data_IF_237803263652
#
_entry.id   IF_237803263652
#
_cell.length_a   1.000
_cell.length_b   1.000
_cell.length_c   1.000
_cell.angle_alpha   90.00
_cell.angle_beta   90.00
_cell.angle_gamma   90.00
#
_symmetry.space_group_name_H-M   'P 1'
#
loop_
_entity.id
_entity.type
_entity.pdbx_description
1 polymer ?
#
# COMPACT_ATOMS: atom_id res chain seq x y z
N UNK A 1 -5.83 -22.86 -6.51
CA UNK A 1 -4.61 -22.97 -5.73
C UNK A 1 -4.26 -21.56 -5.67
N UNK A 2 -3.95 -20.32 -4.67
CA UNK A 2 -3.49 -19.56 -4.59
C UNK A 2 -2.06 -19.38 -4.69
N UNK A 3 -1.67 -19.33 -5.62
CA UNK A 3 -0.10 -19.46 -5.78
C UNK A 3 0.89 -18.71 -5.85
N UNK A 4 1.60 -17.98 -4.38
CA UNK A 4 2.69 -16.86 -4.60
C UNK A 4 2.51 -16.78 -5.77
N UNK A 5 2.49 -15.27 -6.89
CA UNK A 5 3.05 -14.25 -7.77
C UNK A 5 4.41 -14.09 -6.96
N UNK A 6 5.38 -14.19 -8.25
CA UNK A 6 7.00 -14.32 -7.76
C UNK A 6 6.90 -14.00 -6.09
N UNK A 7 8.12 -15.08 -5.83
CA UNK A 7 8.20 -15.25 -4.59
C UNK A 7 9.35 -14.12 -3.77
N UNK A 8 10.41 -13.44 -5.04
CA UNK A 8 11.03 -12.65 -4.82
C UNK A 8 10.03 -10.79 -4.24
N UNK A 9 9.57 -10.65 -4.91
CA UNK A 9 8.78 -9.55 -4.55
C UNK A 9 8.13 -9.02 -3.20
N UNK A 10 8.54 -7.47 -3.07
CA UNK A 10 7.63 -7.34 -1.55
C UNK A 10 6.31 -7.34 -1.55
N UNK A 11 5.74 -7.70 -0.82
CA UNK A 11 4.30 -8.09 -0.42
C UNK A 11 4.18 -6.94 0.40
N UNK A 12 3.10 -5.34 -0.44
CA UNK A 12 3.04 -4.11 0.71
C UNK A 12 1.50 -4.58 0.79
N UNK A 13 1.49 -4.13 2.29
CA UNK A 13 -0.11 -4.29 2.85
C UNK A 13 -0.17 -2.88 2.60
N UNK A 14 -1.38 -2.13 1.68
CA UNK A 14 -1.91 -0.74 1.67
C UNK A 14 -2.70 -0.46 3.23
N UNK A 15 -1.71 0.38 3.58
CA UNK A 15 -2.36 1.11 5.51
C UNK A 15 -3.21 2.35 4.69
N UNK A 16 -4.85 2.09 4.08
CA UNK A 16 -5.53 3.01 3.94
C UNK A 16 -6.38 4.20 4.73
N UNK A 17 -5.97 3.54 6.06
CA UNK A 17 -6.32 4.58 7.07
C UNK A 17 -4.97 5.69 7.28
N UNK A 18 -3.88 5.80 6.64
CA UNK A 18 -2.38 6.30 6.40
C UNK A 18 -2.39 7.01 5.69
N UNK A 19 -3.18 6.93 4.34
CA UNK A 19 -3.38 7.53 3.17
C UNK A 19 -4.45 8.81 3.01
N UNK A 20 -3.95 10.12 3.72
CA UNK A 20 -5.00 10.85 3.47
C UNK A 20 -5.61 11.15 1.89
N UNK A 21 -5.04 10.74 0.95
CA UNK A 21 -5.49 10.94 -0.13
C UNK A 21 -5.57 9.28 -0.66
N UNK A 22 -6.35 8.89 -2.03
CA UNK A 22 -6.63 7.21 -2.53
C UNK A 22 -5.05 7.43 -3.71
N UNK A 23 -4.78 5.97 -3.66
CA UNK A 23 -4.05 6.20 -4.30
C UNK A 23 -4.61 6.27 -5.50
N UNK A 24 -3.29 6.80 -6.54
CA UNK A 24 -3.81 7.24 -7.94
C UNK A 24 -2.58 6.36 -9.09
N UNK A 25 -2.87 6.65 -10.29
CA UNK A 25 -2.45 6.58 -11.71
C UNK A 25 -1.44 7.64 -11.56
N UNK A 26 0.35 7.67 -11.69
CA UNK A 26 0.61 8.72 -12.34
C UNK A 26 2.07 8.36 -13.16
N UNK A 27 2.24 9.33 -14.13
CA UNK A 27 3.25 9.22 -14.79
C UNK A 27 4.62 9.87 -14.45
N UNK A 28 5.78 8.88 -14.38
CA UNK A 28 6.62 9.83 -13.10
C UNK A 28 7.91 10.21 -14.45
N UNK A 29 7.52 9.41 -15.82
CA UNK A 29 8.59 9.92 -17.38
C UNK A 29 7.86 10.15 -18.32
N UNK A 30 7.64 11.33 -19.10
CA UNK A 30 6.97 11.67 -20.03
C UNK A 30 7.93 10.76 -20.93
N UNK A 31 8.51 9.77 -21.32
CA UNK A 31 9.12 9.00 -22.08
C UNK A 31 8.66 8.03 -22.62
N UNK A 32 8.63 7.50 -21.57
CA UNK A 32 7.89 5.82 -21.59
C UNK A 32 6.93 6.00 -21.49
N UNK A 33 5.79 6.82 -21.19
CA UNK A 33 5.02 6.93 -21.02
C UNK A 33 3.72 5.89 -20.58
N UNK A 34 4.41 5.21 -19.09
CA UNK A 34 4.45 4.63 -17.85
C UNK A 34 3.54 5.22 -17.12
N UNK A 35 2.26 3.89 -16.51
CA UNK A 35 1.58 4.46 -15.45
C UNK A 35 2.29 3.47 -14.13
N UNK A 36 1.86 4.28 -13.35
CA UNK A 36 2.50 3.46 -11.89
C UNK A 36 1.66 4.30 -11.04
N UNK A 37 1.10 3.37 -10.12
CA UNK A 37 0.60 3.33 -9.01
C UNK A 37 1.48 3.91 -8.03
N UNK A 38 0.59 5.30 -7.19
CA UNK A 38 1.45 6.09 -6.49
C UNK A 38 0.66 6.67 -5.59
N UNK A 39 0.87 6.62 -4.06
CA UNK A 39 0.19 7.40 -3.00
C UNK A 39 1.65 7.71 -1.82
N UNK A 40 1.26 8.43 -1.16
CA UNK A 40 1.78 8.78 0.33
C UNK A 40 1.18 7.86 1.46
N UNK A 41 2.02 7.42 2.30
CA UNK A 41 1.97 7.06 3.47
C UNK A 41 2.93 7.23 4.34
N UNK A 42 2.77 7.14 5.96
CA UNK A 42 3.79 7.37 6.79
C UNK A 42 4.71 6.03 7.43
N UNK A 43 4.29 5.00 6.62
CA UNK A 43 4.72 3.84 7.46
C UNK A 43 3.99 2.62 5.91
N UNK A 44 5.42 1.83 5.73
CA UNK A 44 5.12 0.55 4.82
C UNK A 44 5.20 -0.93 5.75
N UNK A 45 4.44 -1.82 5.39
CA UNK A 45 5.01 -3.17 5.66
C UNK A 45 5.49 -4.05 4.53
N UNK A 46 6.83 -4.15 4.98
CA UNK A 46 7.42 -5.34 3.79
C UNK A 46 7.88 -6.46 4.30
N UNK A 47 7.60 -7.45 3.11
CA UNK A 47 8.33 -8.54 3.72
C UNK A 47 9.77 -9.01 3.21
N UNK A 48 10.72 -9.11 4.40
CA UNK A 48 11.70 -9.35 4.16
C UNK A 48 12.64 -10.56 4.45
N UNK A 49 11.87 -11.97 4.39
CA UNK A 49 12.36 -13.12 4.43
C UNK A 49 11.38 -13.94 4.06
N UNK A 50 11.10 -14.88 3.26
CA UNK A 50 9.72 -15.82 3.57
C UNK A 50 10.14 -17.00 4.60
N UNK A 51 8.98 -17.97 4.88
CA UNK A 51 9.27 -19.06 5.24
C UNK A 51 10.09 -19.03 7.16
N UNK A 52 9.54 -17.61 7.80
CA UNK A 52 10.27 -17.56 8.89
C UNK A 52 8.41 -16.74 10.03
N UNK A 53 8.68 -17.31 10.76
CA UNK A 53 7.72 -17.38 11.97
C UNK A 53 7.19 -15.46 12.05
N UNK A 54 7.88 -14.58 11.80
CA UNK A 54 7.69 -12.92 11.55
C UNK A 54 8.33 -12.48 10.09
N UNK A 55 7.92 -12.92 9.03
CA UNK A 55 8.63 -12.41 7.65
C UNK A 55 8.19 -10.94 6.93
N UNK A 56 7.44 -10.46 7.86
CA UNK A 56 7.42 -8.64 7.90
C UNK A 56 7.50 -7.51 8.63
N UNK A 57 8.14 -6.81 8.46
CA UNK A 57 8.80 -6.04 9.29
C UNK A 57 8.04 -4.23 8.82
N UNK A 58 7.39 -3.38 9.73
CA UNK A 58 7.70 -2.57 9.59
C UNK A 58 7.94 -1.51 9.56
N UNK A 59 8.31 -0.60 8.05
CA UNK A 59 9.24 1.08 8.06
C UNK A 59 8.51 1.57 8.60
N UNK A 60 8.80 2.75 9.02
CA UNK A 60 8.55 4.20 8.98
C UNK A 60 9.28 5.21 8.01
N UNK A 61 8.31 5.77 7.34
CA UNK A 61 8.93 6.71 6.08
C UNK A 61 8.72 8.07 6.71
N UNK A 62 8.08 8.36 7.67
CA UNK A 62 7.92 9.70 7.28
C UNK A 62 8.99 10.69 8.95
N UNK A 63 9.64 9.96 9.28
CA UNK A 63 11.28 10.13 9.82
C UNK A 63 12.00 9.70 9.89
N UNK A 64 12.16 9.45 8.21
CA UNK A 64 13.31 8.82 7.51
C UNK A 64 13.92 10.25 6.98
N UNK A 65 15.17 10.67 7.39
CA UNK A 65 16.23 10.87 6.23
C UNK A 65 16.88 10.31 4.69
N UNK A 66 15.95 8.99 4.39
CA UNK A 66 16.86 8.72 3.64
C UNK A 66 15.16 7.96 2.81
N UNK A 67 14.43 7.96 3.52
CA UNK A 67 13.19 7.98 2.50
C UNK A 67 12.05 8.77 2.21
N UNK A 68 11.22 9.04 1.11
CA UNK A 68 10.15 9.48 0.38
C UNK A 68 8.76 8.87 1.67
N UNK A 69 7.75 9.27 1.73
CA UNK A 69 7.09 9.34 2.30
C UNK A 69 5.74 8.62 0.92
N UNK A 70 6.12 9.40 0.03
CA UNK A 70 5.67 8.90 -1.35
C UNK A 70 6.38 7.25 -1.88
N UNK A 71 5.46 6.43 -2.22
CA UNK A 71 5.63 4.98 -2.66
C UNK A 71 5.02 4.78 -4.19
N UNK A 72 5.83 4.44 -4.92
CA UNK A 72 5.72 3.90 -6.20
C UNK A 72 5.85 2.88 -6.57
N UNK A 73 5.27 2.28 -7.38
CA UNK A 73 5.30 0.85 -8.28
C UNK A 73 4.68 0.57 -9.30
N UNK A 74 5.14 -0.61 -10.23
CA UNK A 74 4.22 -1.01 -11.30
C UNK A 74 3.32 -2.17 -10.40
N UNK A 75 2.36 -2.90 -11.28
CA UNK A 75 1.14 -3.86 -11.17
C UNK A 75 2.18 -4.95 -12.07
N UNK A 76 2.27 -6.31 -11.48
CA UNK A 76 2.77 -7.28 -12.33
C UNK A 76 1.78 -7.82 -12.79
N UNK A 77 0.61 -7.95 -12.55
CA UNK A 77 -0.78 -9.23 -12.97
C UNK A 77 -1.94 -8.78 -12.97
N UNK A 78 -2.05 -6.91 -12.65
CA UNK A 78 -3.47 -6.39 -12.49
C UNK A 78 -2.97 -5.07 -13.56
N UNK A 79 -4.23 -5.01 -14.37
CA UNK A 79 -4.24 -3.37 -14.58
C UNK A 79 -4.24 -2.46 -13.33
N UNK A 80 -3.86 -1.14 -13.51
CA UNK A 80 -3.62 -0.10 -12.99
C UNK A 80 -5.20 0.28 -12.43
N UNK A 81 -5.83 0.41 -13.62
CA UNK A 81 -7.61 0.98 -13.66
C UNK A 81 -8.04 0.03 -12.82
N UNK A 82 -8.03 -1.36 -13.47
CA UNK A 82 -8.86 -2.34 -12.41
C UNK A 82 -8.75 -3.27 -10.97
N UNK A 83 -7.12 -1.99 -10.97
CA UNK A 83 -7.19 -2.16 -9.64
C UNK A 83 -7.05 -0.76 -8.22
N UNK A 84 -7.34 0.60 -9.08
CA UNK A 84 -7.59 1.50 -8.55
C UNK A 84 -9.51 1.25 -8.34
N UNK A 85 -10.22 0.82 -9.10
CA UNK A 85 -11.55 0.64 -9.03
C UNK A 85 -11.72 -0.34 -7.72
N UNK A 86 -11.04 -1.54 -7.40
CA UNK A 86 -11.19 -2.12 -6.10
C UNK A 86 -10.88 -1.93 -4.94
N UNK A 87 -9.54 -0.83 -4.87
CA UNK A 87 -9.56 -0.31 -3.78
C UNK A 87 -10.44 0.71 -3.33
N UNK A 88 -10.87 1.62 -3.89
CA UNK A 88 -11.58 2.72 -3.84
C UNK A 88 -12.66 2.75 -3.10
N UNK A 89 -13.40 1.83 -2.60
CA UNK A 89 -14.63 1.47 -1.55
C UNK A 89 -13.54 1.42 -0.57
N UNK A 90 -12.51 0.10 -0.01
CA UNK A 90 -11.56 -0.01 1.05
C UNK A 90 -11.41 1.51 1.49
N UNK A 91 -10.21 2.00 0.60
CA UNK A 91 -10.38 3.78 1.07
C UNK A 91 -11.18 4.40 1.88
N UNK A 92 -12.45 4.58 0.56
CA UNK A 92 -13.31 4.91 1.31
C UNK A 92 -13.94 4.91 2.56
N UNK A 93 -13.90 3.33 2.72
CA UNK A 93 -14.31 2.86 4.27
C UNK A 93 -13.54 3.36 5.24
N UNK A 94 -12.32 3.04 4.82
CA UNK A 94 -11.21 3.59 6.07
C UNK A 94 -10.91 4.79 6.86
N UNK A 95 -11.69 5.42 5.67
CA UNK A 95 -12.31 6.91 6.22
C UNK A 95 -13.38 7.62 6.28
N UNK A 96 -13.88 6.35 6.99
CA UNK A 96 -15.84 6.58 7.61
C UNK A 96 -15.26 7.15 9.14
N UNK A 97 -15.55 8.03 9.44
CA UNK A 97 -15.78 8.59 10.79
C UNK A 97 -16.39 7.13 12.06
N UNK A 98 -17.17 6.43 11.16
CA UNK A 98 -18.30 5.23 12.17
C UNK A 98 -17.97 4.01 12.30
N UNK A 99 -16.97 3.96 11.47
CA UNK A 99 -16.25 2.38 11.31
C UNK A 99 -15.08 2.29 12.57
N UNK A 100 -15.71 1.86 13.92
CA UNK A 100 -15.10 1.33 14.78
C UNK A 100 -14.24 0.06 14.08
N UNK A 101 -12.80 0.21 14.51
CA UNK A 101 -12.37 -1.21 14.43
C UNK A 101 -12.85 -0.99 15.89
N UNK A 102 -12.25 -2.94 16.08
CA UNK A 102 -12.35 -3.29 17.99
C UNK A 102 -11.60 -2.64 18.61
N UNK A 103 -10.37 -2.22 17.73
CA UNK A 103 -9.23 -1.68 18.59
C UNK A 103 -9.36 -0.14 18.62
N UNK A 104 -10.12 0.59 18.13
CA UNK A 104 -10.93 2.18 18.44
C UNK A 104 -12.10 1.93 19.58
N UNK A 105 -12.98 1.04 19.70
CA UNK A 105 -13.78 0.12 20.94
C UNK A 105 -13.10 0.02 22.50
N UNK A 106 -11.72 -0.56 22.13
CA UNK A 106 -11.20 -0.75 23.41
C UNK A 106 -10.63 0.23 24.11
N UNK A 107 -10.33 1.69 23.39
CA UNK A 107 -10.09 3.02 24.07
C UNK A 107 -11.42 3.58 24.56
N UNK A 108 -12.64 3.31 24.59
CA UNK A 108 -13.41 3.98 24.91
C UNK A 108 -14.24 3.33 26.85
#
# INVERSE_FOLDING_TARGET
MFEPQDVMQPILKFPFRDMDVSPCAEIFDEESNELYLSFDCNAVVEMKERNVDHPYTHRVLANSSVYSTKVIFSLVHSKIHDFLQAIAPLWSLSHKKSVLNKIDEERF
#
